data_IF_125557029257
#
_entry.id   IF_125557029257
#
_cell.length_a   1.000
_cell.length_b   1.000
_cell.length_c   1.000
_cell.angle_alpha   90.00
_cell.angle_beta   90.00
_cell.angle_gamma   90.00
#
_symmetry.space_group_name_H-M   'P 1'
#
loop_
_entity.id
_entity.type
_entity.pdbx_description
1 polymer ?
#
# COMPACT_ATOMS: atom_id res chain seq x y z
N UNK A 1 4.04 -8.86 16.30
CA UNK A 1 2.94 -8.21 15.62
C UNK A 1 2.69 -6.94 14.41
N UNK A 2 2.76 -7.15 13.12
CA UNK A 2 3.11 -6.52 11.71
C UNK A 2 4.01 -6.58 11.10
N UNK A 3 5.32 -7.65 11.53
CA UNK A 3 6.58 -7.38 10.55
C UNK A 3 6.26 -8.47 9.86
N UNK A 4 5.46 -9.61 10.14
CA UNK A 4 5.43 -11.06 9.44
C UNK A 4 4.75 -10.94 7.83
N UNK A 5 3.96 -10.37 7.86
CA UNK A 5 2.91 -10.13 6.11
C UNK A 5 2.92 -9.69 5.28
N UNK A 6 4.38 -8.78 4.83
CA UNK A 6 4.90 -7.78 3.91
C UNK A 6 5.98 -8.35 3.18
N UNK A 7 6.89 -9.39 3.63
CA UNK A 7 8.43 -9.46 3.52
C UNK A 7 8.39 -10.47 2.38
N UNK A 8 7.31 -10.84 1.44
CA UNK A 8 7.55 -11.48 -0.22
C UNK A 8 7.75 -10.90 -1.01
N UNK A 9 7.46 -9.35 -1.47
CA UNK A 9 7.41 -8.44 -1.90
C UNK A 9 6.90 -7.37 -2.06
N UNK A 10 7.32 -6.29 -0.86
CA UNK A 10 8.02 -4.96 -1.42
C UNK A 10 9.12 -4.65 -1.41
N UNK A 11 9.42 -3.84 -2.10
CA UNK A 11 10.54 -3.57 -2.82
C UNK A 11 11.05 -2.33 -1.97
N UNK A 12 10.09 -1.40 -1.74
CA UNK A 12 9.99 0.03 -1.07
C UNK A 12 9.08 0.43 -0.89
N UNK A 13 8.87 1.41 0.20
CA UNK A 13 7.94 2.36 0.65
C UNK A 13 8.10 3.18 0.81
N UNK A 14 7.55 4.46 0.59
CA UNK A 14 7.65 6.03 0.97
C UNK A 14 6.37 6.86 1.41
N UNK A 15 6.39 7.40 2.89
CA UNK A 15 5.34 7.94 3.51
C UNK A 15 6.18 9.01 3.61
N UNK A 16 4.75 10.14 2.99
CA UNK A 16 4.82 11.88 3.49
C UNK A 16 3.65 11.64 4.14
N UNK A 17 3.91 12.12 5.66
CA UNK A 17 3.31 12.66 6.36
C UNK A 17 2.17 14.42 6.14
N UNK A 18 3.45 15.06 5.02
CA UNK A 18 2.65 16.71 5.12
C UNK A 18 1.73 16.55 3.68
N UNK A 19 2.13 15.58 2.88
CA UNK A 19 1.08 14.84 1.84
C UNK A 19 0.18 14.08 1.60
N UNK A 20 0.24 13.47 3.03
CA UNK A 20 -0.68 12.38 3.24
C UNK A 20 -0.87 10.95 2.45
N UNK A 21 0.33 11.10 1.54
CA UNK A 21 0.57 9.89 0.89
C UNK A 21 1.66 8.86 1.27
N UNK A 22 1.29 7.66 0.27
CA UNK A 22 2.16 6.53 0.75
C UNK A 22 2.91 5.64 -0.45
N UNK A 23 3.44 5.88 -1.30
CA UNK A 23 3.68 5.23 -2.36
C UNK A 23 4.18 3.57 -1.82
N UNK A 24 4.20 2.51 -2.41
CA UNK A 24 4.71 1.73 -2.36
C UNK A 24 5.15 0.70 -3.59
N UNK A 25 5.93 0.20 -3.69
CA UNK A 25 7.23 -0.28 -5.16
C UNK A 25 6.85 -2.16 -4.57
N UNK A 26 6.29 -2.89 -6.13
CA UNK A 26 5.93 -4.52 -5.05
C UNK A 26 7.05 -5.13 -6.03
N UNK A 27 6.92 -6.16 -6.19
CA UNK A 27 7.06 -7.65 -6.91
C UNK A 27 5.47 -7.73 -7.73
N UNK A 28 5.37 -7.33 -9.11
CA UNK A 28 4.11 -8.61 -9.31
C UNK A 28 3.33 -9.11 -8.99
N UNK A 29 3.52 -10.16 -8.35
CA UNK A 29 3.23 -11.07 -7.41
C UNK A 29 2.06 -10.18 -6.15
N UNK A 30 2.35 -9.32 -5.47
CA UNK A 30 1.70 -8.48 -4.68
C UNK A 30 0.59 -7.34 -5.49
N UNK A 31 -0.76 -8.14 -4.95
CA UNK A 31 -1.76 -7.27 -5.38
C UNK A 31 -2.17 -5.60 -4.86
N UNK A 32 -2.62 -5.09 -5.76
CA UNK A 32 -3.15 -3.12 -5.00
C UNK A 32 -3.87 -4.00 -3.79
N UNK A 33 -5.05 -4.52 -3.51
CA UNK A 33 -5.84 -4.95 -2.75
C UNK A 33 -5.24 -5.65 -1.45
N UNK A 34 -4.25 -6.31 -1.82
CA UNK A 34 -2.83 -7.00 -0.64
C UNK A 34 -2.50 -5.63 0.20
N UNK A 35 -1.98 -5.00 -0.46
CA UNK A 35 -1.43 -3.73 -0.08
C UNK A 35 -1.81 -2.35 0.70
N UNK A 36 -3.60 -2.39 0.02
CA UNK A 36 -4.96 -1.69 0.69
C UNK A 36 -5.51 -2.49 1.80
N UNK A 37 -5.37 -3.65 1.97
CA UNK A 37 -5.89 -3.84 3.08
C UNK A 37 -4.48 -4.27 3.94
N UNK A 38 -3.62 -4.16 4.34
CA UNK A 38 -2.53 -3.96 5.17
C UNK A 38 -2.95 -2.52 5.70
N UNK A 39 -2.95 -1.30 4.65
CA UNK A 39 -2.92 -0.04 4.92
C UNK A 39 -4.79 0.20 5.59
N UNK A 40 -5.10 -0.17 5.52
CA UNK A 40 -6.65 -0.52 6.77
C UNK A 40 -6.57 -0.98 7.75
N UNK A 41 -5.61 -1.91 7.76
CA UNK A 41 -5.69 -2.79 9.24
C UNK A 41 -4.96 -1.34 10.29
N UNK A 42 -4.12 -0.64 9.44
CA UNK A 42 -3.87 0.64 10.66
C UNK A 42 -4.82 1.19 10.88
N UNK A 43 -6.03 1.36 10.51
CA UNK A 43 -7.12 2.45 11.45
C UNK A 43 -7.07 3.77 10.44
N UNK A 44 -6.09 4.05 9.14
CA UNK A 44 -6.10 4.95 8.00
C UNK A 44 -7.62 4.94 7.79
N UNK A 45 -7.73 6.17 6.97
CA UNK A 45 -9.15 6.35 6.03
C UNK A 45 -8.41 6.30 4.94
N UNK A 46 -8.40 5.26 3.92
CA UNK A 46 -7.68 5.70 2.61
C UNK A 46 -8.81 6.05 1.69
N UNK A 47 -8.88 7.52 0.87
CA UNK A 47 -9.88 8.05 -0.07
C UNK A 47 -9.54 7.94 -1.12
N UNK A 48 -8.37 7.64 -1.60
CA UNK A 48 -7.90 7.31 -2.81
C UNK A 48 -6.78 5.99 -3.08
N UNK A 49 -6.80 5.67 -4.62
CA UNK A 49 -5.53 5.13 -4.54
C UNK A 49 -5.08 4.94 -5.94
N UNK A 50 -3.94 4.16 -6.78
CA UNK A 50 -3.77 4.35 -8.34
C UNK A 50 -2.55 2.96 -8.11
N UNK A 51 -2.90 2.17 -8.79
CA UNK A 51 -1.94 1.43 -9.24
C UNK A 51 -1.18 0.99 -10.82
N UNK A 52 0.00 1.05 -11.03
CA UNK A 52 0.23 0.71 -12.44
C UNK A 52 -0.36 2.54 -13.90
N UNK A 53 -0.59 3.47 -13.29
CA UNK A 53 -1.24 4.51 -13.92
C UNK A 53 -2.74 4.22 -13.59
N UNK A 54 -3.39 3.31 -12.91
CA UNK A 54 -4.81 3.33 -12.72
C UNK A 54 -5.68 3.41 -11.59
N UNK A 55 -6.53 4.27 -11.60
CA UNK A 55 -7.41 4.05 -10.23
C UNK A 55 -8.07 3.66 -9.65
N UNK A 56 -8.02 3.11 -8.61
CA UNK A 56 -8.19 1.54 -7.75
C UNK A 56 -9.46 2.00 -7.13
N UNK A 57 -10.76 0.98 -6.36
CA UNK A 57 -11.35 1.08 -5.86
C UNK A 57 -10.61 0.73 -4.50
N UNK A 58 -11.44 2.04 -3.78
CA UNK A 58 -10.72 1.77 -1.96
C UNK A 58 -11.75 1.35 -1.28
#
# INVERSE_FOLDING_TARGET
MLTDSLNAGVKSFEVSLDAQTAQVITEPSVSYEDVLAVIKKTGKAVTKGEADGVEMAV
#
